data_IF_982868671926
#
_entry.id   IF_982868671926
#
_cell.length_a   1.000
_cell.length_b   1.000
_cell.length_c   1.000
_cell.angle_alpha   90.00
_cell.angle_beta   90.00
_cell.angle_gamma   90.00
#
_symmetry.space_group_name_H-M   'P 1'
#
loop_
_entity.id
_entity.type
_entity.pdbx_description
1 polymer ?
#
# COMPACT_ATOMS: atom_id res chain seq x y z
N UNK A 1 -14.84 -9.99 0.61
CA UNK A 1 -13.46 -9.75 1.60
C UNK A 1 -12.96 -8.17 0.90
N UNK A 2 -13.42 -7.08 1.64
CA UNK A 2 -13.26 -5.42 1.65
C UNK A 2 -12.10 -5.29 1.94
N UNK A 3 -12.06 -4.06 1.16
CA UNK A 3 -10.56 -3.09 1.56
C UNK A 3 -10.47 -3.01 2.73
N UNK A 4 -11.59 -2.69 3.69
CA UNK A 4 -11.42 -2.09 5.13
C UNK A 4 -11.07 -2.98 5.77
N UNK A 5 -11.42 -4.29 5.70
CA UNK A 5 -10.77 -5.35 6.14
C UNK A 5 -9.16 -5.65 6.08
N UNK A 6 -8.64 -5.40 5.01
CA UNK A 6 -7.50 -6.28 4.57
C UNK A 6 -6.60 -5.15 5.49
N UNK A 7 -7.05 -3.47 5.54
CA UNK A 7 -6.04 -2.54 6.19
C UNK A 7 -6.35 -2.47 7.57
N UNK A 8 -6.86 -3.38 8.36
CA UNK A 8 -7.32 -3.50 9.77
C UNK A 8 -6.57 -4.76 9.97
N UNK A 9 -6.39 -5.84 8.79
CA UNK A 9 -5.28 -7.14 9.73
C UNK A 9 -4.01 -6.50 9.04
N UNK A 10 -3.44 -5.72 8.20
CA UNK A 10 -2.15 -4.74 8.58
C UNK A 10 -1.78 -4.42 9.45
N UNK A 11 -2.66 -3.67 10.61
CA UNK A 11 -2.25 -3.45 11.99
C UNK A 11 -1.88 -4.41 12.53
N UNK A 12 -2.39 -5.51 12.42
CA UNK A 12 -2.20 -7.33 13.66
C UNK A 12 -0.63 -7.58 12.81
N UNK A 13 -0.50 -7.51 11.47
CA UNK A 13 0.69 -7.93 11.23
C UNK A 13 2.24 -7.50 12.11
N UNK A 14 1.96 -5.82 11.75
CA UNK A 14 3.24 -5.23 12.68
C UNK A 14 4.06 -5.59 13.86
N UNK A 15 3.36 -6.23 14.24
CA UNK A 15 3.43 -6.40 16.03
C UNK A 15 4.20 -7.61 15.81
N UNK A 16 4.32 -8.73 15.03
CA UNK A 16 4.86 -9.60 14.79
C UNK A 16 6.49 -9.94 14.21
N UNK A 17 6.93 -8.68 13.94
CA UNK A 17 8.51 -8.51 12.98
C UNK A 17 8.88 -7.82 14.24
N UNK A 18 9.44 -8.47 15.23
CA UNK A 18 10.66 -7.73 16.22
C UNK A 18 11.72 -8.62 16.18
N UNK A 19 12.34 -7.83 15.76
CA UNK A 19 14.16 -8.29 15.39
C UNK A 19 14.52 -9.58 15.54
N UNK A 20 15.34 -10.55 14.65
CA UNK A 20 16.53 -11.28 15.02
C UNK A 20 17.96 -10.31 14.35
N UNK A 21 18.50 -9.99 15.31
CA UNK A 21 19.70 -9.08 14.79
C UNK A 21 20.73 -10.54 15.23
N UNK A 22 21.73 -10.56 13.64
CA UNK A 22 22.91 -10.81 13.85
C UNK A 22 24.18 -10.15 13.51
N UNK A 23 24.81 -10.12 14.78
CA UNK A 23 25.71 -9.27 14.51
C UNK A 23 27.21 -10.05 13.21
N UNK A 24 27.50 -8.99 12.83
CA UNK A 24 28.49 -9.74 11.96
C UNK A 24 29.60 -8.56 11.90
N UNK A 25 30.61 -9.05 12.69
CA UNK A 25 32.68 -8.07 12.76
C UNK A 25 32.73 -7.85 11.51
N UNK A 26 33.04 -6.75 10.83
CA UNK A 26 33.96 -6.45 9.47
C UNK A 26 35.31 -5.91 10.55
N UNK A 27 36.34 -6.54 9.60
CA UNK A 27 37.64 -7.06 9.55
C UNK A 27 38.04 -5.98 8.79
N UNK A 28 39.14 -4.40 9.39
CA UNK A 28 39.86 -3.38 8.44
C UNK A 28 40.58 -4.07 8.16
N UNK A 29 40.74 -3.48 6.80
CA UNK A 29 41.95 -3.45 5.71
C UNK A 29 42.42 -2.20 5.67
N UNK A 30 43.44 -1.87 5.96
CA UNK A 30 44.22 -0.48 5.85
C UNK A 30 44.80 -0.05 4.42
N UNK A 31 44.80 0.55 3.38
CA UNK A 31 45.23 0.76 2.25
C UNK A 31 45.90 2.40 2.38
N UNK A 32 46.80 2.69 2.20
CA UNK A 32 47.24 4.19 2.22
C UNK A 32 47.76 4.68 0.72
N UNK A 33 47.28 5.21 0.18
CA UNK A 33 47.91 6.03 -1.45
C UNK A 33 47.19 7.24 -1.67
N UNK A 34 48.49 7.96 -1.30
CA UNK A 34 48.78 9.35 -2.03
C UNK A 34 47.85 10.41 -2.64
N UNK A 35 47.69 11.37 -2.24
CA UNK A 35 46.89 13.09 -2.53
C UNK A 35 47.65 13.20 -4.18
N UNK A 36 46.84 13.29 -5.52
CA UNK A 36 47.31 14.45 -6.57
C UNK A 36 45.92 15.25 -6.57
N UNK A 37 46.75 16.27 -6.43
CA UNK A 37 45.64 17.94 -6.53
C UNK A 37 45.39 18.09 -7.96
N UNK A 38 44.58 17.61 -8.65
CA UNK A 38 44.30 18.02 -9.81
C UNK A 38 43.08 19.01 -9.62
N UNK A 39 43.16 19.76 -10.48
CA UNK A 39 41.81 21.13 -10.17
C UNK A 39 40.70 21.25 -11.31
N UNK A 40 39.60 20.22 -10.93
CA UNK A 40 38.79 20.17 -11.45
C UNK A 40 38.13 21.50 -11.69
N UNK A 41 37.62 22.05 -12.99
CA UNK A 41 36.58 22.77 -12.85
C UNK A 41 35.56 22.60 -12.21
N UNK A 42 34.77 23.59 -11.60
CA UNK A 42 33.17 23.65 -10.79
C UNK A 42 32.45 23.63 -11.69
N UNK A 43 31.87 22.29 -12.17
CA UNK A 43 31.12 21.74 -12.62
C UNK A 43 29.88 22.11 -11.44
N UNK A 44 28.66 22.88 -11.98
CA UNK A 44 27.52 23.41 -10.94
C UNK A 44 27.04 22.13 -10.70
N UNK A 45 27.10 22.22 -9.23
CA UNK A 45 26.95 20.77 -8.50
C UNK A 45 25.01 20.48 -8.94
N UNK A 46 24.63 19.69 -9.91
CA UNK A 46 23.39 19.22 -9.84
C UNK A 46 22.50 19.33 -8.97
N UNK A 47 21.42 20.40 -8.62
CA UNK A 47 20.25 20.49 -7.42
C UNK A 47 20.01 18.79 -7.21
N UNK A 48 20.20 18.14 -5.95
CA UNK A 48 19.98 16.83 -5.81
C UNK A 48 18.22 16.84 -5.99
N UNK A 49 17.72 16.21 -6.96
CA UNK A 49 16.20 16.11 -7.50
C UNK A 49 15.83 15.75 -5.52
N UNK A 50 14.74 16.22 -5.87
CA UNK A 50 13.88 15.77 -4.33
C UNK A 50 11.96 16.01 -4.97
N UNK A 51 11.78 14.38 -4.19
CA UNK A 51 10.32 14.30 -4.45
C UNK A 51 9.50 15.70 -3.97
N UNK A 52 7.98 15.79 -4.71
CA UNK A 52 7.34 16.50 -4.01
C UNK A 52 6.81 16.36 -2.89
N UNK A 53 6.60 17.28 -1.96
CA UNK A 53 6.71 17.40 -0.35
C UNK A 53 5.20 16.46 0.18
N UNK A 54 4.05 16.83 -0.82
CA UNK A 54 2.96 15.57 -0.80
C UNK A 54 3.23 14.10 -0.48
N UNK A 55 4.16 13.77 -0.67
CA UNK A 55 4.76 12.55 -0.86
C UNK A 55 5.48 11.96 0.94
N UNK A 56 4.59 10.42 0.79
CA UNK A 56 5.42 10.12 1.99
C UNK A 56 6.57 9.29 1.59
N UNK A 57 7.43 9.12 3.18
CA UNK A 57 8.87 8.70 2.53
C UNK A 57 8.81 7.23 1.72
N UNK A 58 9.56 7.51 1.00
CA UNK A 58 9.61 6.09 0.13
C UNK A 58 11.12 6.14 -0.34
N UNK A 59 11.92 4.55 -0.56
CA UNK A 59 12.29 4.38 -1.26
C UNK A 59 13.83 3.38 -0.50
N UNK A 60 14.69 3.50 -0.80
CA UNK A 60 15.58 2.46 0.14
C UNK A 60 16.37 3.53 1.57
N UNK A 61 16.37 4.53 1.00
CA UNK A 61 17.19 5.32 2.16
C UNK A 61 15.87 5.50 3.19
N UNK A 62 14.47 5.45 2.57
CA UNK A 62 13.81 5.47 3.70
C UNK A 62 13.49 3.99 4.70
N UNK A 63 14.00 2.94 3.83
CA UNK A 63 13.92 1.68 4.74
C UNK A 63 12.94 0.74 3.91
N UNK A 64 12.51 1.62 2.50
CA UNK A 64 11.49 0.49 1.48
C UNK A 64 11.76 -0.76 0.73
N UNK A 65 11.39 -1.29 0.78
CA UNK A 65 11.35 -2.74 -0.06
C UNK A 65 11.06 -2.20 -1.49
N UNK A 66 12.70 -2.24 -2.23
CA UNK A 66 12.45 -2.19 -3.81
C UNK A 66 12.02 -3.16 -4.50
N UNK A 67 11.44 -3.31 -5.23
CA UNK A 67 10.76 -4.19 -6.42
C UNK A 67 11.45 -3.58 -7.98
N UNK A 68 11.83 -4.77 -7.99
CA UNK A 68 12.34 -4.85 -10.07
C UNK A 68 11.34 -5.60 -11.06
N UNK A 69 11.36 -5.74 -12.19
CA UNK A 69 10.66 -6.46 -12.62
C UNK A 69 11.06 -8.13 -12.92
N UNK A 70 11.93 -8.55 -12.14
CA UNK A 70 12.58 -9.93 -12.08
C UNK A 70 12.03 -10.39 -10.66
N UNK A 71 10.86 -9.65 -9.70
CA UNK A 71 10.21 -10.53 -8.75
C UNK A 71 9.08 -9.87 -8.35
N UNK A 72 8.52 -10.90 -8.38
CA UNK A 72 6.94 -10.46 -7.97
C UNK A 72 6.90 -10.51 -6.54
N UNK A 73 6.38 -9.36 -6.09
CA UNK A 73 6.71 -8.75 -4.20
C UNK A 73 4.91 -9.64 -3.74
N UNK A 74 5.47 -10.79 -3.84
CA UNK A 74 3.95 -11.08 -2.97
C UNK A 74 4.24 -10.59 -1.08
N UNK A 75 3.40 -9.59 -0.86
CA UNK A 75 3.05 -9.71 0.32
C UNK A 75 1.92 -10.39 0.48
N UNK A 76 1.45 -11.35 1.90
CA UNK A 76 0.44 -12.38 1.91
C UNK A 76 -0.87 -11.64 1.55
N UNK A 77 -1.56 -10.23 1.50
CA UNK A 77 -2.57 -9.79 1.49
C UNK A 77 -3.00 -8.77 0.16
N UNK A 78 -2.02 -8.12 0.16
CA UNK A 78 -2.20 -7.02 -0.94
C UNK A 78 -1.01 -7.35 -2.21
N UNK A 79 -1.20 -7.57 -3.60
CA UNK A 79 -0.35 -7.54 -4.59
C UNK A 79 -0.14 -6.51 -4.98
N UNK A 80 0.63 -6.01 -5.30
CA UNK A 80 1.59 -4.66 -6.07
C UNK A 80 2.02 -5.04 -7.48
N UNK A 81 1.41 -4.19 -8.46
CA UNK A 81 1.90 -4.40 -9.20
C UNK A 81 2.26 -3.45 -10.36
N UNK A 82 3.45 -3.71 -11.34
CA UNK A 82 4.12 -2.59 -12.31
C UNK A 82 3.27 -2.16 -12.54
N UNK A 83 2.17 -1.96 -13.67
CA UNK A 83 1.33 -1.35 -14.35
C UNK A 83 0.58 -0.43 -13.45
N UNK A 84 1.24 -0.10 -12.07
CA UNK A 84 0.26 0.94 -11.34
C UNK A 84 -0.78 0.75 -10.40
N UNK A 85 -0.94 -1.01 -10.45
CA UNK A 85 -2.10 -1.08 -9.72
C UNK A 85 -1.85 -2.01 -8.04
N UNK A 86 -2.76 -1.69 -7.58
CA UNK A 86 -3.04 -2.67 -6.18
C UNK A 86 -3.79 -3.57 -5.55
N UNK A 87 -3.99 -4.46 -6.25
CA UNK A 87 -5.37 -5.83 -5.54
C UNK A 87 -5.13 -6.52 -4.28
N UNK A 88 -6.26 -7.21 -3.38
CA UNK A 88 -6.62 -7.52 -2.17
C UNK A 88 -7.50 -8.18 -2.86
N UNK A 89 -7.75 -8.85 -3.24
CA UNK A 89 -8.46 -10.26 -3.20
C UNK A 89 -8.89 -11.40 -4.86
N UNK A 90 -7.63 -10.75 -5.58
CA UNK A 90 -7.09 -11.75 -6.64
C UNK A 90 -6.03 -11.17 -7.21
N UNK A 91 -5.36 -11.95 -8.19
CA UNK A 91 -4.07 -11.12 -8.90
C UNK A 91 -4.40 -10.29 -9.74
N UNK A 92 -5.07 -10.17 -10.47
CA UNK A 92 -5.36 -9.11 -11.71
C UNK A 92 -6.42 -9.16 -12.19
N UNK A 93 -7.20 -7.82 -12.46
CA UNK A 93 -8.51 -7.95 -12.80
C UNK A 93 -8.35 -8.23 -14.45
N UNK A 94 -9.30 -8.94 -14.70
CA UNK A 94 -9.41 -10.10 -15.58
C UNK A 94 -8.84 -9.23 -17.87
N UNK A 95 -9.04 -7.72 -17.27
CA UNK A 95 -8.92 -7.23 -18.98
C UNK A 95 -8.21 -5.83 -18.25
N UNK A 96 -7.50 -5.11 -19.15
CA UNK A 96 -6.51 -4.06 -19.08
C UNK A 96 -7.21 -2.85 -18.88
N UNK A 97 -6.57 -1.45 -19.09
CA UNK A 97 -7.10 -0.50 -18.77
C UNK A 97 -8.19 -0.08 -19.88
N UNK A 98 -9.88 -0.87 -19.94
CA UNK A 98 -10.54 -0.29 -20.01
C UNK A 98 -11.60 -0.96 -19.46
N UNK A 99 -12.93 0.25 -19.43
CA UNK A 99 -13.87 0.17 -18.71
C UNK A 99 -13.96 0.49 -16.69
N UNK A 100 -14.71 1.25 -16.77
CA UNK A 100 -15.03 1.64 -15.44
C UNK A 100 -16.87 1.98 -15.31
N UNK A 101 -17.78 1.33 -14.34
CA UNK A 101 -16.91 0.61 -13.57
C UNK A 101 -16.53 -1.19 -14.07
N UNK A 102 -15.70 -1.68 -13.91
CA UNK A 102 -15.83 -3.31 -13.85
C UNK A 102 -16.54 -3.83 -13.73
N UNK A 103 -17.12 -3.58 -12.86
CA UNK A 103 -18.47 -5.05 -12.48
C UNK A 103 -17.80 -5.91 -12.02
N UNK A 104 -16.59 -5.90 -11.99
CA UNK A 104 -15.48 -7.30 -11.96
C UNK A 104 -15.90 -7.84 -10.36
N UNK A 105 -14.62 -8.94 -10.29
CA UNK A 105 -14.85 -9.28 -8.83
C UNK A 105 -13.96 -8.71 -8.04
N UNK A 106 -12.76 -8.25 -8.37
CA UNK A 106 -11.72 -7.63 -7.63
C UNK A 106 -11.95 -5.89 -6.89
N UNK A 107 -11.19 -6.02 -6.14
CA UNK A 107 -10.53 -5.20 -5.48
C UNK A 107 -9.86 -4.58 -5.16
N UNK A 108 -9.52 -3.30 -6.13
CA UNK A 108 -8.42 -2.38 -6.77
C UNK A 108 -8.12 -1.26 -6.55
N UNK A 109 -6.74 -0.80 -6.08
CA UNK A 109 -7.08 1.22 -5.84
C UNK A 109 -6.07 1.65 -7.59
N UNK A 110 -6.07 2.04 -8.16
CA UNK A 110 -5.81 2.12 -9.58
C UNK A 110 -4.98 3.32 -9.39
N UNK A 111 -3.97 3.87 -8.61
CA UNK A 111 -2.96 5.13 -8.61
C UNK A 111 -3.19 5.90 -10.18
N UNK A 112 -2.67 5.04 -11.42
CA UNK A 112 -2.48 5.43 -12.30
C UNK A 112 -2.57 3.97 -13.31
N UNK A 113 -3.42 3.30 -13.49
CA UNK A 113 -3.08 2.08 -14.28
C UNK A 113 -3.29 2.20 -15.69
N UNK A 114 -1.99 1.93 -16.50
CA UNK A 114 -1.48 1.84 -18.03
C UNK A 114 -1.75 0.62 -18.33
N UNK A 115 -1.50 0.50 -19.74
CA UNK A 115 -1.33 -0.55 -20.42
C UNK A 115 0.40 -1.06 -20.92
N UNK A 116 1.21 -0.51 -20.19
CA UNK A 116 2.35 -0.42 -19.88
C UNK A 116 2.85 -1.54 -20.27
N UNK A 117 3.55 -2.11 -21.18
CA UNK A 117 4.04 -3.38 -21.77
C UNK A 117 5.30 -3.14 -20.78
N UNK A 118 5.70 -4.05 -20.31
CA UNK A 118 6.95 -4.41 -19.25
C UNK A 118 7.99 -4.74 -20.10
N UNK A 119 8.23 -4.08 -20.96
CA UNK A 119 9.47 -4.35 -22.17
C UNK A 119 10.49 -3.28 -21.53
N UNK A 120 11.60 -2.94 -21.12
CA UNK A 120 12.84 -2.37 -20.83
C UNK A 120 12.55 -2.21 -19.17
N UNK A 121 13.89 -2.57 -18.25
CA UNK A 121 13.62 -2.73 -16.87
C UNK A 121 13.62 -0.74 -16.33
N UNK A 122 12.37 -0.51 -16.66
CA UNK A 122 12.21 1.11 -16.28
C UNK A 122 10.63 1.36 -15.16
N UNK A 123 10.56 0.89 -15.28
CA UNK A 123 9.55 0.36 -13.99
C UNK A 123 10.13 -0.36 -12.91
N UNK A 124 10.22 0.53 -11.81
CA UNK A 124 10.63 -0.02 -10.43
C UNK A 124 9.29 0.46 -9.49
N UNK A 125 8.56 -0.47 -8.12
CA UNK A 125 7.98 0.24 -7.55
C UNK A 125 8.77 -0.08 -5.58
N UNK A 126 8.35 0.82 -5.07
CA UNK A 126 8.76 0.81 -3.33
C UNK A 126 8.21 0.42 -2.69
N UNK A 127 8.03 -0.38 -1.83
CA UNK A 127 6.99 -0.52 -0.98
C UNK A 127 7.76 -0.38 0.82
N UNK A 128 6.78 0.05 1.74
CA UNK A 128 6.97 -0.39 2.73
C UNK A 128 5.98 -0.33 3.86
N UNK A 129 5.81 -0.68 4.91
CA UNK A 129 4.93 -0.57 6.51
C UNK A 129 5.71 0.47 7.53
N UNK A 130 4.98 1.57 7.66
CA UNK A 130 5.73 2.17 7.99
C UNK A 130 5.42 2.22 9.83
N UNK A 131 5.82 2.07 11.22
CA UNK A 131 5.50 2.05 12.39
C UNK A 131 6.49 3.45 13.01
N UNK A 132 7.12 3.97 12.36
CA UNK A 132 7.94 5.40 12.61
C UNK A 132 6.70 6.64 13.36
N UNK A 133 7.25 6.82 14.41
CA UNK A 133 6.09 8.35 14.79
C UNK A 133 6.00 9.62 14.23
N UNK A 134 7.11 9.76 13.48
CA UNK A 134 6.25 11.16 12.58
C UNK A 134 5.46 10.63 11.28
N UNK A 135 5.96 8.91 10.39
CA UNK A 135 4.39 9.18 9.52
C UNK A 135 3.33 8.69 10.16
N UNK A 136 3.23 7.99 11.10
CA UNK A 136 1.95 7.72 12.21
C UNK A 136 1.31 9.75 12.34
N UNK A 137 1.99 10.16 12.60
CA UNK A 137 1.66 11.74 13.09
C UNK A 137 1.22 12.29 11.90
N UNK A 138 2.12 12.01 10.55
CA UNK A 138 1.61 12.93 9.32
C UNK A 138 0.36 12.66 8.54
N UNK A 139 0.43 10.90 9.27
CA UNK A 139 -1.12 10.21 8.54
C UNK A 139 -2.21 10.36 9.29
N UNK A 140 -2.12 10.68 10.84
CA UNK A 140 -3.40 11.59 11.67
C UNK A 140 -3.57 12.85 11.24
N UNK A 141 -2.58 13.76 11.44
CA UNK A 141 -2.63 15.24 10.25
C UNK A 141 -3.36 14.94 9.34
N UNK A 142 -3.19 14.47 7.97
CA UNK A 142 -3.54 14.86 7.27
C UNK A 142 -5.13 14.16 7.59
N UNK A 143 -5.20 12.80 7.35
CA UNK A 143 -5.88 12.49 7.75
C UNK A 143 -7.64 13.36 8.58
N UNK A 144 -7.23 13.88 9.89
CA UNK A 144 -7.97 14.94 10.43
C UNK A 144 -8.28 16.32 9.92
N UNK A 145 -7.43 16.33 9.02
CA UNK A 145 -7.25 17.74 8.18
C UNK A 145 -8.69 17.35 7.17
N UNK A 146 -8.37 16.26 6.25
CA UNK A 146 -9.55 16.10 5.31
C UNK A 146 -10.81 15.80 5.40
N UNK A 147 -10.94 14.77 6.86
CA UNK A 147 -12.08 13.74 7.29
C UNK A 147 -12.09 14.59 9.06
N UNK A 148 -12.55 15.94 8.92
CA UNK A 148 -12.46 16.59 10.56
C UNK A 148 -13.38 15.66 11.20
N UNK A 149 -14.16 15.16 10.96
CA UNK A 149 -15.23 14.45 11.98
C UNK A 149 -14.89 13.21 12.28
N UNK A 150 -13.80 12.89 12.14
CA UNK A 150 -13.53 11.29 12.31
C UNK A 150 -12.82 11.21 13.73
N UNK A 151 -12.07 12.27 13.82
CA UNK A 151 -11.35 12.25 15.25
C UNK A 151 -10.42 10.84 15.36
N UNK A 152 -9.08 10.69 14.43
CA UNK A 152 -8.75 9.50 13.72
C UNK A 152 -7.28 9.84 14.75
N UNK A 153 -6.65 7.85 14.73
CA UNK A 153 -5.36 8.41 15.27
C UNK A 153 -4.59 7.10 14.05
N UNK A 154 -3.62 7.37 13.54
CA UNK A 154 -3.57 6.17 12.84
C UNK A 154 -2.39 5.45 13.50
N UNK A 155 -2.25 4.25 13.59
CA UNK A 155 -2.06 2.65 13.96
C UNK A 155 -1.35 2.02 13.25
N UNK A 156 -1.35 2.54 11.95
CA UNK A 156 -0.65 1.91 10.54
C UNK A 156 -0.98 2.60 9.23
N UNK A 157 0.44 2.64 8.77
CA UNK A 157 0.67 3.04 7.13
C UNK A 157 1.45 2.35 6.38
N UNK A 158 0.86 1.94 5.24
CA UNK A 158 1.35 1.07 4.43
C UNK A 158 1.31 2.02 2.98
N UNK A 159 2.66 2.35 2.53
CA UNK A 159 3.14 3.15 1.68
C UNK A 159 3.46 2.37 0.07
N UNK A 160 3.21 2.51 -0.94
CA UNK A 160 3.93 1.90 -2.00
C UNK A 160 3.94 3.40 -2.82
N UNK A 161 5.28 3.13 -3.87
CA UNK A 161 5.78 4.55 -4.90
C UNK A 161 6.42 3.48 -6.04
N UNK A 162 5.69 4.06 -7.21
CA UNK A 162 6.21 3.66 -8.74
C UNK A 162 7.03 4.80 -9.10
N UNK A 163 8.04 4.13 -9.70
CA UNK A 163 8.66 5.11 -10.54
C UNK A 163 8.87 4.49 -12.00
N UNK A 164 8.63 5.81 -12.81
CA UNK A 164 8.76 5.05 -14.35
C UNK A 164 10.35 5.88 -14.53
N UNK A 165 11.52 5.69 -15.85
CA UNK A 165 12.53 5.51 -15.84
C UNK A 165 12.95 6.50 -14.62
N UNK A 166 13.66 5.44 -13.50
CA UNK A 166 14.47 6.06 -12.43
C UNK A 166 15.36 6.33 -12.72
N UNK A 167 15.76 7.24 -13.73
CA UNK A 167 17.13 7.80 -13.06
C UNK A 167 16.90 9.32 -12.06
N UNK A 168 18.31 10.03 -11.81
CA UNK A 168 18.02 10.97 -10.14
C UNK A 168 16.50 11.55 -9.96
N UNK A 169 15.76 11.72 -11.68
CA UNK A 169 14.43 12.49 -11.57
C UNK A 169 13.60 11.57 -12.43
N UNK A 170 12.98 10.45 -11.66
CA UNK A 170 12.29 9.99 -12.45
C UNK A 170 11.18 10.70 -13.30
N UNK A 171 10.52 10.19 -14.66
CA UNK A 171 10.02 10.88 -15.69
C UNK A 171 8.01 11.02 -15.26
N UNK A 172 7.83 9.51 -14.16
CA UNK A 172 6.66 9.36 -14.00
C UNK A 172 6.59 9.28 -12.51
N UNK A 173 6.06 9.45 -11.40
CA UNK A 173 6.25 9.74 -10.35
C UNK A 173 4.42 9.37 -9.51
N UNK A 174 4.14 8.18 -8.88
CA UNK A 174 3.03 8.18 -7.94
C UNK A 174 3.38 7.49 -6.68
N UNK A 175 2.02 7.72 -5.99
CA UNK A 175 1.75 6.97 -4.80
C UNK A 175 0.37 6.82 -3.90
N UNK A 176 0.52 5.21 -3.50
CA UNK A 176 -0.67 5.40 -2.51
C UNK A 176 -0.16 5.28 -1.32
N UNK A 177 -0.73 5.52 -0.45
CA UNK A 177 -0.86 5.66 1.33
C UNK A 177 -2.05 4.94 1.58
N UNK A 178 -1.79 3.96 2.65
CA UNK A 178 -3.06 3.32 3.23
C UNK A 178 -2.92 3.47 4.58
N UNK A 179 -3.55 3.75 5.02
CA UNK A 179 -3.79 4.76 6.33
C UNK A 179 -4.93 4.07 7.11
N UNK A 180 -4.46 3.53 8.26
CA UNK A 180 -5.33 2.55 9.28
C UNK A 180 -4.99 3.47 11.23
N UNK A 181 -6.68 2.68 11.20
CA UNK A 181 -6.39 3.30 12.78
C UNK A 181 -8.03 3.07 13.54
N UNK A 182 -7.90 3.13 15.15
CA UNK A 182 -9.59 2.65 15.44
C UNK A 182 -10.89 2.54 14.59
N UNK A 183 -10.32 1.62 14.04
CA UNK A 183 -11.53 0.77 13.19
C UNK A 183 -11.97 1.38 11.71
N UNK A 184 -11.12 2.67 11.46
CA UNK A 184 -11.29 3.53 10.28
C UNK A 184 -10.02 3.15 8.77
N UNK A 185 -10.29 2.84 8.17
CA UNK A 185 -9.28 2.91 7.25
C UNK A 185 -9.75 4.20 5.77
N UNK A 186 -8.25 4.67 5.35
CA UNK A 186 -8.24 5.51 4.33
C UNK A 186 -7.08 5.10 3.12
N UNK A 187 -7.43 5.86 2.03
CA UNK A 187 -6.10 5.59 1.26
C UNK A 187 -6.05 7.04 -0.04
N UNK A 188 -4.67 7.34 0.42
CA UNK A 188 -4.33 8.73 -0.45
C UNK A 188 -3.69 8.51 -1.64
N UNK A 189 -3.76 8.35 -2.56
CA UNK A 189 -2.99 8.86 -3.90
C UNK A 189 -2.10 10.53 -4.08
N UNK A 190 -0.88 10.36 -4.30
CA UNK A 190 -0.26 10.99 -4.78
C UNK A 190 0.68 11.36 -5.89
N UNK A 191 0.64 12.34 -6.32
CA UNK A 191 1.22 12.46 -8.11
C UNK A 191 2.10 13.59 -8.28
N UNK A 192 3.68 13.22 -8.29
CA UNK A 192 4.44 13.73 -8.66
C UNK A 192 4.14 13.96 -10.14
N UNK A 193 5.39 14.36 -10.92
CA UNK A 193 5.28 14.60 -12.60
C UNK A 193 4.97 13.29 -13.29
N UNK A 194 4.14 12.88 -14.37
CA UNK A 194 3.75 11.93 -15.25
C UNK A 194 3.82 12.09 -16.56
N UNK A 195 4.93 11.90 -17.28
CA UNK A 195 5.30 11.93 -18.71
C UNK A 195 4.38 11.11 -19.44
N UNK A 196 4.47 11.70 -20.65
CA UNK A 196 3.27 11.07 -21.80
C UNK A 196 3.31 9.59 -21.59
N UNK A 197 2.40 8.64 -21.36
CA UNK A 197 2.19 7.36 -21.25
C UNK A 197 1.47 7.67 -23.40
N UNK A 198 2.39 6.01 -23.66
CA UNK A 198 1.61 6.46 -25.37
C UNK A 198 0.27 5.19 -25.26
N UNK A 199 -0.59 4.90 -24.11
CA UNK A 199 -1.88 4.72 -23.63
C UNK A 199 -2.60 4.94 -23.23
N UNK A 200 -3.92 4.53 -22.96
CA UNK A 200 -5.26 5.05 -22.07
C UNK A 200 -4.80 4.65 -20.92
N UNK A 201 -5.19 5.78 -19.95
CA UNK A 201 -4.68 5.55 -18.91
C UNK A 201 -5.87 6.17 -17.90
N UNK A 202 -5.56 5.25 -16.61
CA UNK A 202 -6.85 5.17 -16.10
C UNK A 202 -6.50 5.87 -13.90
N UNK A 203 -7.29 6.71 -13.49
CA UNK A 203 -6.62 6.22 -11.92
C UNK A 203 -7.82 6.80 -11.43
N UNK A 204 -7.98 6.11 -10.25
CA UNK A 204 -9.06 5.66 -9.48
C UNK A 204 -9.13 4.07 -8.40
N UNK A 205 -10.49 3.82 -8.61
CA UNK A 205 -10.56 2.86 -7.75
C UNK A 205 -12.03 1.76 -8.14
N UNK A 206 -11.79 0.74 -7.75
CA UNK A 206 -12.89 -0.12 -8.02
C UNK A 206 -13.52 -1.27 -6.82
N UNK A 207 -14.28 -1.55 -6.39
CA UNK A 207 -14.48 -2.58 -5.64
C UNK A 207 -14.86 -3.86 -6.31
N UNK A 208 -15.60 -5.00 -5.55
CA UNK A 208 -16.48 -6.33 -6.42
C UNK A 208 -18.01 -5.53 -6.65
N UNK A 209 -18.12 -6.09 -7.74
CA UNK A 209 -19.41 -5.13 -8.27
C UNK A 209 -19.63 -3.82 -8.52
N UNK A 210 -18.50 -3.02 -8.43
CA UNK A 210 -18.59 -2.01 -8.09
C UNK A 210 -20.08 -1.10 -7.74
N UNK A 211 -19.66 -1.63 -6.10
CA UNK A 211 -20.61 -0.88 -5.44
C UNK A 211 -20.31 0.09 -4.45
N UNK A 212 -18.68 0.40 -5.19
CA UNK A 212 -17.75 1.60 -4.76
C UNK A 212 -16.79 1.85 -5.73
N UNK A 213 -16.64 2.66 -6.56
CA UNK A 213 -15.75 2.81 -7.04
C UNK A 213 -16.02 4.48 -7.23
N UNK A 214 -14.75 4.89 -8.21
CA UNK A 214 -14.50 6.40 -8.51
C UNK A 214 -13.29 6.49 -9.60
N UNK A 215 -14.21 7.44 -10.51
CA UNK A 215 -12.70 8.04 -11.26
C UNK A 215 -12.23 9.04 -11.25
N UNK A 216 -10.84 9.50 -11.32
CA UNK A 216 -10.19 10.79 -11.13
C UNK A 216 -10.83 11.37 -12.65
N UNK A 217 -11.54 12.45 -12.62
CA UNK A 217 -11.88 13.10 -14.07
C UNK A 217 -10.61 13.40 -14.88
N UNK A 218 -9.77 13.67 -14.86
CA UNK A 218 -8.40 14.48 -15.71
C UNK A 218 -8.18 12.70 -16.18
N UNK A 219 -8.31 11.97 -15.81
CA UNK A 219 -7.20 10.68 -16.59
C UNK A 219 -7.68 9.47 -17.49
N UNK A 220 -8.67 9.43 -17.68
CA UNK A 220 -9.44 9.03 -18.95
C UNK A 220 -9.38 9.90 -20.04
N UNK A 221 -9.38 11.32 -20.11
CA UNK A 221 -9.12 11.83 -21.23
C UNK A 221 -7.64 12.30 -21.66
N UNK A 222 -6.73 11.32 -21.35
CA UNK A 222 -5.41 11.74 -21.59
C UNK A 222 -4.43 13.03 -20.65
N UNK A 223 -5.31 13.64 -20.11
CA UNK A 223 -4.68 14.64 -19.13
C UNK A 223 -4.29 14.53 -18.18
N UNK A 224 -3.90 13.01 -17.76
CA UNK A 224 -3.07 12.70 -16.81
C UNK A 224 -2.28 12.78 -16.37
N UNK A 225 -1.05 14.39 -16.88
CA UNK A 225 -0.29 15.16 -16.48
C UNK A 225 -0.75 16.08 -15.30
N UNK A 226 -2.25 16.53 -15.64
CA UNK A 226 -2.87 17.32 -14.30
C UNK A 226 -2.69 16.96 -13.20
N UNK A 227 -2.78 15.18 -13.32
CA UNK A 227 -3.45 14.84 -12.08
C UNK A 227 -2.25 15.58 -10.65
N UNK A 228 -0.86 16.02 -11.11
CA UNK A 228 -0.13 17.02 -9.92
C UNK A 228 -0.71 18.00 -9.47
N UNK A 229 -1.75 18.64 -10.21
CA UNK A 229 -2.73 19.64 -10.06
C UNK A 229 -4.36 19.94 -9.49
N UNK A 230 -4.94 18.53 -9.81
CA UNK A 230 -6.16 18.10 -9.13
C UNK A 230 -6.10 17.48 -7.70
N UNK A 231 -7.28 17.86 -7.08
CA UNK A 231 -7.54 17.04 -5.97
C UNK A 231 -8.56 17.31 -5.62
N UNK A 232 -9.39 16.35 -4.96
CA UNK A 232 -10.72 16.22 -3.88
C UNK A 232 -10.45 16.52 -2.24
N UNK A 233 -9.16 17.67 -1.89
CA UNK A 233 -9.11 17.88 -0.46
C UNK A 233 -8.10 19.20 -0.68
N UNK A 234 -8.66 19.73 -2.05
CA UNK A 234 -7.52 21.12 -1.98
C UNK A 234 -6.23 20.87 -1.39
N UNK A 235 -5.00 19.73 -1.81
CA UNK A 235 -3.65 19.97 -1.66
C UNK A 235 -3.55 19.71 -3.46
N UNK A 236 -2.93 20.68 -4.10
CA UNK A 236 -2.68 19.34 -5.25
C UNK A 236 -2.01 18.52 -5.45
N UNK A 237 -2.15 17.74 -6.61
CA UNK A 237 -1.73 16.21 -6.32
C UNK A 237 -1.98 14.97 -5.48
N UNK A 238 -2.76 15.82 -4.86
CA UNK A 238 -3.59 14.29 -3.62
C UNK A 238 -4.95 14.49 -3.76
N UNK A 239 -5.19 12.77 -4.09
CA UNK A 239 -6.38 12.46 -3.54
C UNK A 239 -6.81 11.45 -2.35
N UNK A 240 -7.74 12.01 -1.79
CA UNK A 240 -8.45 10.93 -0.41
C UNK A 240 -9.34 10.81 -0.53
N UNK A 241 -9.43 9.53 0.30
CA UNK A 241 -10.98 8.58 0.06
C UNK A 241 -10.86 7.87 1.27
N UNK A 242 -11.96 7.51 1.97
CA UNK A 242 -12.75 6.60 3.00
C UNK A 242 -12.73 5.36 2.34
N UNK A 243 -12.09 4.50 2.75
CA UNK A 243 -12.56 3.24 2.63
C UNK A 243 -13.76 2.68 3.21
N UNK A 244 -14.79 3.07 3.72
CA UNK A 244 -16.35 3.11 3.80
C UNK A 244 -17.13 2.08 3.12
N UNK A 245 -16.73 0.64 3.23
CA UNK A 245 -18.24 -0.04 3.14
C UNK A 245 -18.46 -0.06 4.19
N UNK A 246 -20.06 0.23 4.66
CA UNK A 246 -20.76 0.41 6.16
C UNK A 246 -21.31 -1.26 5.64
N UNK A 247 -20.78 -2.47 5.76
CA UNK A 247 -22.05 -3.75 6.28
C UNK A 247 -20.87 -4.44 7.13
N UNK A 248 -21.67 -4.74 8.18
CA UNK A 248 -21.03 -5.82 8.81
C UNK A 248 -21.00 -7.28 7.98
N UNK A 249 -19.28 -7.42 7.43
CA UNK A 249 -19.16 -8.84 7.12
C UNK A 249 -18.44 -9.26 7.56
N UNK A 250 -19.01 -10.51 8.29
CA UNK A 250 -17.96 -11.42 9.19
C UNK A 250 -16.85 -12.18 8.20
N UNK A 251 -15.37 -12.47 9.04
CA UNK A 251 -14.29 -12.74 8.74
C UNK A 251 -14.38 -14.47 8.47
N UNK A 252 -14.24 -14.82 7.05
CA UNK A 252 -14.49 -16.50 7.15
C UNK A 252 -12.92 -16.84 7.13
N UNK A 253 -12.59 -17.40 7.94
CA UNK A 253 -11.13 -18.18 8.11
C UNK A 253 -11.18 -19.92 8.51
N UNK A 254 -9.99 -20.76 7.98
CA UNK A 254 -9.95 -21.64 7.97
C UNK A 254 -8.88 -22.21 9.16
N UNK A 255 -9.51 -22.85 10.00
CA UNK A 255 -8.73 -22.94 11.03
C UNK A 255 -7.79 -24.91 11.54
N UNK A 256 -7.21 -25.15 11.19
CA UNK A 256 -6.57 -26.43 11.40
C UNK A 256 -6.22 -26.61 13.09
N UNK A 257 -6.67 -27.49 13.27
CA UNK A 257 -6.25 -27.86 15.39
C UNK A 257 -6.05 -29.07 15.50
N UNK A 258 -4.86 -29.24 16.17
CA UNK A 258 -4.16 -30.72 16.58
C UNK A 258 -5.43 -31.48 16.95
N UNK A 259 -5.98 -30.64 17.89
CA UNK A 259 -7.32 -31.59 18.74
C UNK A 259 -8.57 -31.70 17.89
N UNK A 260 -9.13 -32.68 17.57
CA UNK A 260 -10.76 -33.51 17.19
C UNK A 260 -11.76 -32.64 17.58
N UNK A 261 -11.85 -31.48 16.71
CA UNK A 261 -13.02 -30.44 16.44
C UNK A 261 -13.65 -30.89 16.13
N UNK A 262 -13.98 -32.03 16.50
CA UNK A 262 -15.57 -33.04 15.86
C UNK A 262 -16.12 -32.88 17.71
N UNK A 263 -15.55 -32.74 18.63
CA UNK A 263 -15.70 -32.88 19.94
C UNK A 263 -16.48 -31.00 20.61
N UNK A 264 -17.73 -31.22 20.93
CA UNK A 264 -18.13 -29.74 21.06
C UNK A 264 -17.39 -29.10 22.49
N UNK A 265 -16.96 -29.66 23.71
CA UNK A 265 -16.22 -29.14 24.42
C UNK A 265 -14.69 -28.24 23.66
N UNK A 266 -14.05 -29.25 22.97
CA UNK A 266 -12.86 -28.66 22.28
C UNK A 266 -13.20 -27.33 21.71
N UNK A 267 -14.09 -27.34 20.14
CA UNK A 267 -14.57 -26.54 19.74
C UNK A 267 -14.90 -25.00 20.52
N UNK A 268 -15.30 -25.29 21.60
CA UNK A 268 -15.54 -24.09 22.67
C UNK A 268 -14.77 -23.43 23.11
N UNK A 269 -13.91 -24.31 23.80
CA UNK A 269 -12.58 -23.86 24.00
C UNK A 269 -11.63 -23.23 22.92
N UNK A 270 -11.42 -23.84 21.58
CA UNK A 270 -10.80 -23.11 20.68
C UNK A 270 -11.27 -21.61 20.41
N UNK A 271 -12.89 -21.71 20.20
CA UNK A 271 -13.41 -20.48 19.75
C UNK A 271 -13.16 -19.66 21.17
N UNK A 272 -13.22 -20.02 21.88
CA UNK A 272 -12.94 -18.62 22.97
C UNK A 272 -11.57 -18.36 23.01
N UNK A 273 -10.42 -19.12 22.45
CA UNK A 273 -9.15 -18.43 22.36
C UNK A 273 -9.10 -17.62 21.42
N UNK A 274 -9.76 -17.86 20.11
CA UNK A 274 -9.68 -17.23 19.16
C UNK A 274 -10.23 -15.69 19.52
N UNK A 275 -11.49 -15.70 20.36
CA UNK A 275 -12.34 -14.76 20.42
C UNK A 275 -11.01 -13.55 21.61
N UNK A 276 -10.81 -14.58 22.26
CA UNK A 276 -9.41 -13.85 23.29
C UNK A 276 -8.14 -13.04 22.71
N UNK A 277 -7.88 -14.22 21.57
CA UNK A 277 -6.78 -12.97 20.66
C UNK A 277 -6.82 -12.09 19.94
N UNK A 278 -8.57 -12.24 19.63
CA UNK A 278 -9.00 -11.22 18.63
C UNK A 278 -8.92 -9.96 19.34
N UNK A 279 -9.80 -10.35 20.54
CA UNK A 279 -9.69 -9.09 21.15
C UNK A 279 -8.37 -8.57 21.98
N UNK A 280 -7.44 -9.55 22.05
CA UNK A 280 -6.16 -8.93 22.82
C UNK A 280 -5.34 -8.31 21.55
N UNK A 281 -5.86 -8.87 19.94
CA UNK A 281 -5.27 -7.43 19.31
C UNK A 281 -6.38 -6.81 18.73
N UNK A 282 -7.47 -5.82 19.54
CA UNK A 282 -8.21 -4.79 19.17
C UNK A 282 -9.11 -5.16 18.31
N UNK A 283 -9.73 -6.01 18.04
CA UNK A 283 -11.11 -6.33 17.89
C UNK A 283 -12.19 -6.67 19.11
N UNK A 284 -13.31 -5.77 19.09
CA UNK A 284 -14.53 -5.51 20.24
C UNK A 284 -15.22 -6.83 20.55
N UNK A 285 -15.41 -6.89 21.74
CA UNK A 285 -15.59 -7.93 22.44
C UNK A 285 -16.80 -8.27 22.24
N UNK A 286 -17.96 -7.58 21.37
CA UNK A 286 -18.80 -7.96 20.84
C UNK A 286 -18.60 -8.98 19.25
N UNK A 287 -17.49 -9.42 19.02
CA UNK A 287 -17.20 -10.03 17.83
C UNK A 287 -18.30 -11.19 18.23
N UNK A 288 -18.50 -11.89 17.46
CA UNK A 288 -19.89 -13.28 16.96
C UNK A 288 -18.95 -14.09 16.18
N UNK A 289 -19.19 -15.16 16.68
CA UNK A 289 -17.96 -16.14 15.64
C UNK A 289 -19.02 -17.28 15.56
N UNK A 290 -19.16 -17.33 14.08
CA UNK A 290 -20.29 -18.78 13.47
C UNK A 290 -19.39 -19.70 12.97
N UNK A 291 -19.48 -21.30 13.37
CA UNK A 291 -18.52 -22.20 12.70
C UNK A 291 -19.16 -22.68 11.58
N UNK A 292 -19.00 -23.13 10.11
CA UNK A 292 -20.11 -23.35 9.26
C UNK A 292 -19.56 -24.51 8.66
N UNK A 293 -18.34 -25.59 9.15
CA UNK A 293 -18.01 -26.71 8.67
C UNK A 293 -16.84 -27.03 9.44
N UNK A 294 -17.14 -28.63 9.94
CA UNK A 294 -15.78 -29.20 11.01
C UNK A 294 -15.64 -30.59 10.13
N UNK A 295 -14.17 -30.43 9.82
CA UNK A 295 -13.98 -31.58 8.97
C UNK A 295 -12.93 -32.38 9.31
N UNK A 296 -12.81 -33.38 10.40
CA UNK A 296 -11.36 -34.55 10.28
C UNK A 296 -10.71 -34.72 9.60
N UNK A 297 -9.41 -34.16 9.16
CA UNK A 297 -8.51 -34.82 8.29
C UNK A 297 -7.86 -35.82 8.44
#
# INVERSE_FOLDING_TARGET
>A
MRISLLLVFMSVLSLTRTQTTITEESTAETTTTVLETTTLATTSAAVPWTAPAIFYPFGSAAGDTEQYLSNYGDESYISVHFNGLLTFNRPQPLSGPNYNPTRGAEDYIAPLWSDIDDQYNTIMFSYQQYTNESVLTRATQDINKYFPQMNFTASSVFVVTWKYNPQPNPEILFQVVLISGGGHSFFLMNYGDCAVLNEQVEAGYDTINSISHFVIPDSINGNYQNLKNTSNVNVPGRWAFISTSVSLIGVQMRLTSYSDLTQSGEIEAVLQQIKQELVSRGFPSSIEMKIRNVKKT
#
